data_IF_577427819253
#
_entry.id   IF_577427819253
#
_cell.length_a   1.000
_cell.length_b   1.000
_cell.length_c   1.000
_cell.angle_alpha   90.00
_cell.angle_beta   90.00
_cell.angle_gamma   90.00
#
_symmetry.space_group_name_H-M   'P 1'
#
loop_
_entity.id
_entity.type
_entity.pdbx_description
1 polymer ?
#
# COMPACT_ATOMS: atom_id res chain seq x y z
N UNK A 1 -12.48 -0.97 -7.19
CA UNK A 1 -11.00 -0.68 -7.59
C UNK A 1 -10.52 -1.31 -6.41
N UNK A 2 -10.51 -0.20 -5.38
CA UNK A 2 -9.10 -0.66 -3.75
C UNK A 2 -10.09 -2.22 -3.52
N UNK A 3 -11.41 -2.22 -3.36
CA UNK A 3 -11.60 -4.12 -2.57
C UNK A 3 -10.86 -4.93 -3.15
N UNK A 4 -10.19 -4.52 -4.96
CA UNK A 4 -10.09 -5.77 -5.52
C UNK A 4 -8.18 -5.80 -5.04
N UNK A 5 -7.56 -4.88 -4.91
CA UNK A 5 -6.27 -4.49 -4.79
C UNK A 5 -6.35 -5.21 -2.99
N UNK A 6 -6.90 -4.54 -2.21
CA UNK A 6 -6.83 -5.01 -0.77
C UNK A 6 -7.08 -6.84 -0.79
N UNK A 7 -7.95 -7.44 -1.74
CA UNK A 7 -8.07 -8.71 -1.37
C UNK A 7 -7.55 -9.85 -1.92
N UNK A 8 -6.34 -8.90 -2.75
CA UNK A 8 -4.93 -9.51 -3.55
C UNK A 8 -4.00 -9.49 -2.47
N UNK A 9 -3.86 -7.93 -2.27
CA UNK A 9 -2.78 -8.22 -1.16
C UNK A 9 -3.20 -8.72 0.07
N UNK A 10 -4.00 -8.90 0.48
CA UNK A 10 -4.36 -9.96 1.56
C UNK A 10 -4.53 -11.55 1.55
N UNK A 11 -4.59 -12.10 0.50
CA UNK A 11 -4.64 -13.44 0.05
C UNK A 11 -3.07 -13.64 0.40
N UNK A 12 -2.24 -12.76 -0.55
CA UNK A 12 -0.64 -12.98 -0.84
C UNK A 12 -0.10 -13.16 0.64
N UNK A 13 -0.51 -12.20 1.50
CA UNK A 13 0.08 -12.11 2.94
C UNK A 13 -0.66 -12.93 3.91
N UNK A 14 -1.50 -13.54 3.52
CA UNK A 14 -1.77 -14.90 4.17
C UNK A 14 -1.11 -15.88 3.91
N UNK A 15 -1.17 -16.37 2.12
CA UNK A 15 -0.04 -17.54 1.70
C UNK A 15 1.39 -17.32 2.37
N UNK A 16 2.32 -15.85 2.53
CA UNK A 16 3.22 -15.62 2.77
C UNK A 16 3.42 -15.78 4.76
N UNK A 17 2.46 -15.49 5.36
CA UNK A 17 2.60 -15.73 6.34
C UNK A 17 1.70 -16.89 7.43
N UNK A 18 1.20 -17.76 6.56
CA UNK A 18 0.71 -18.83 6.87
C UNK A 18 -0.06 -18.20 8.01
N UNK A 19 -1.05 -17.60 7.90
CA UNK A 19 -2.02 -17.04 9.19
C UNK A 19 -3.01 -16.05 8.75
N UNK A 20 -4.04 -16.03 8.97
CA UNK A 20 -4.86 -15.04 8.81
C UNK A 20 -4.72 -13.69 8.31
N UNK A 21 -5.02 -12.53 8.08
CA UNK A 21 -4.92 -11.97 8.36
C UNK A 21 -5.60 -10.39 7.74
N UNK A 22 -5.76 -9.54 8.73
CA UNK A 22 -7.31 -8.26 8.64
C UNK A 22 -6.02 -7.27 7.97
N UNK A 23 -6.40 -6.91 6.76
CA UNK A 23 -5.85 -5.81 5.94
C UNK A 23 -6.97 -4.37 5.80
N UNK A 24 -6.43 -3.50 6.62
CA UNK A 24 -6.79 -1.87 6.83
C UNK A 24 -6.37 -1.11 5.94
N UNK A 25 -7.18 -0.38 4.79
CA UNK A 25 -6.21 0.11 3.22
C UNK A 25 -7.14 1.76 3.51
N UNK A 26 -5.98 2.94 3.61
CA UNK A 26 -6.64 4.20 3.54
C UNK A 26 -6.37 4.59 1.97
N UNK A 27 -7.11 5.36 1.24
CA UNK A 27 -6.62 6.38 0.23
C UNK A 27 -6.51 7.56 0.53
N UNK A 28 -5.29 8.01 0.48
CA UNK A 28 -5.37 9.84 0.75
C UNK A 28 -4.79 10.39 -0.15
N UNK A 29 -5.43 11.34 -0.44
CA UNK A 29 -5.17 12.20 -1.93
C UNK A 29 -4.45 13.55 -1.71
N UNK A 30 -3.26 13.42 -1.97
CA UNK A 30 -2.32 15.06 -2.13
C UNK A 30 -1.73 15.11 -3.41
N UNK A 31 -2.32 16.22 -3.50
CA UNK A 31 -1.44 17.36 -4.95
C UNK A 31 -0.22 17.10 -4.81
N UNK A 32 0.59 17.53 -6.05
CA UNK A 32 2.16 17.69 -6.26
C UNK A 32 2.76 16.52 -5.32
N UNK A 33 3.02 15.20 -5.08
CA UNK A 33 3.22 14.25 -4.47
C UNK A 33 4.71 13.75 -5.15
N UNK A 34 4.67 13.70 -6.45
CA UNK A 34 5.74 13.37 -7.03
C UNK A 34 6.47 14.40 -7.03
N UNK A 35 6.41 15.60 -7.28
CA UNK A 35 7.10 16.53 -7.86
C UNK A 35 7.99 17.10 -6.61
N UNK A 36 8.09 16.15 -5.47
CA UNK A 36 8.42 16.75 -4.30
C UNK A 36 9.65 15.68 -3.95
N UNK A 37 11.32 15.44 -4.37
CA UNK A 37 12.35 15.01 -4.54
C UNK A 37 12.62 14.41 -3.03
N UNK A 38 12.35 15.61 -2.07
CA UNK A 38 12.42 14.97 -0.68
C UNK A 38 11.24 14.25 -0.09
N UNK A 39 10.30 14.30 -0.50
CA UNK A 39 9.16 12.92 -0.03
C UNK A 39 9.10 11.64 -0.47
N UNK A 40 9.78 11.70 -1.99
CA UNK A 40 9.72 10.45 -2.60
C UNK A 40 10.93 9.63 -1.94
N UNK A 41 12.41 10.43 -0.98
CA UNK A 41 13.04 9.55 -0.23
C UNK A 41 12.24 8.70 0.73
N UNK A 42 11.13 9.42 1.34
CA UNK A 42 10.47 8.99 2.29
C UNK A 42 9.71 7.86 2.54
N UNK A 43 9.36 7.53 1.41
CA UNK A 43 8.81 6.23 0.51
C UNK A 43 9.64 5.13 0.45
N UNK A 44 10.53 4.98 0.43
CA UNK A 44 11.62 4.14 0.48
C UNK A 44 12.11 3.97 -0.97
N UNK A 45 11.98 4.95 -2.33
CA UNK A 45 12.23 4.60 -3.56
C UNK A 45 14.10 5.72 -3.13
N UNK A 46 14.56 4.73 -3.70
CA UNK A 46 16.08 5.14 -4.02
C UNK A 46 16.37 4.23 -5.36
#
# INVERSE_FOLDING_TARGET
RLKQIGTLARQELEKLMDAKVFLELWVKVRSGWADDEARVRSFGYE
#
